data_IF_405851931762
#
_entry.id   IF_405851931762
#
_cell.length_a   1.000
_cell.length_b   1.000
_cell.length_c   1.000
_cell.angle_alpha   90.00
_cell.angle_beta   90.00
_cell.angle_gamma   90.00
#
_symmetry.space_group_name_H-M   'P 1'
#
loop_
_entity.id
_entity.type
_entity.pdbx_description
1 polymer ?
#
# COMPACT_ATOMS: atom_id res chain seq x y z
N UNK A 1 12.32 2.09 -16.35
CA UNK A 1 12.45 0.44 -16.53
C UNK A 1 14.04 -0.02 -16.07
N UNK A 2 14.62 -0.14 -17.20
CA UNK A 2 15.68 -0.42 -17.22
C UNK A 2 16.88 0.14 -15.49
N UNK A 3 16.38 1.47 -15.15
CA UNK A 3 16.63 1.86 -13.71
C UNK A 3 16.49 1.51 -12.76
N UNK A 4 15.23 1.17 -13.06
CA UNK A 4 14.21 0.79 -11.64
C UNK A 4 14.41 -0.75 -11.68
N UNK A 5 14.84 -1.57 -12.29
CA UNK A 5 15.26 -3.16 -12.73
C UNK A 5 16.44 -2.83 -11.71
N UNK A 6 17.44 -1.84 -12.02
CA UNK A 6 19.50 -1.90 -11.17
C UNK A 6 19.03 -1.28 -10.29
N UNK A 7 17.95 -0.39 -10.02
CA UNK A 7 17.90 0.33 -8.38
C UNK A 7 17.38 -0.91 -7.43
N UNK A 8 16.87 -1.98 -7.68
CA UNK A 8 16.95 -3.28 -6.86
C UNK A 8 17.94 -4.37 -7.00
N UNK A 9 18.78 -4.03 -7.77
CA UNK A 9 19.92 -5.13 -8.44
C UNK A 9 19.62 -6.34 -9.27
N UNK A 10 18.75 -6.02 -10.08
CA UNK A 10 17.57 -6.88 -10.63
C UNK A 10 18.04 -6.69 -12.16
N UNK A 11 18.02 -7.66 -13.16
CA UNK A 11 17.96 -7.90 -14.50
C UNK A 11 16.97 -7.30 -15.56
N UNK A 12 16.96 -6.34 -16.43
CA UNK A 12 15.40 -6.47 -17.08
C UNK A 12 14.37 -7.64 -17.28
N UNK A 13 13.30 -6.95 -16.87
CA UNK A 13 12.35 -8.68 -17.38
C UNK A 13 12.31 -9.60 -15.52
N UNK A 14 13.04 -8.80 -14.96
CA UNK A 14 13.17 -10.11 -13.56
C UNK A 14 11.03 -10.50 -13.44
N UNK A 15 11.35 -11.52 -13.01
CA UNK A 15 10.04 -11.94 -12.60
C UNK A 15 9.73 -11.60 -11.31
N UNK A 16 8.13 -11.49 -11.09
CA UNK A 16 7.00 -10.51 -9.75
C UNK A 16 8.12 -11.12 -8.72
N UNK A 17 7.86 -12.44 -8.41
CA UNK A 17 8.64 -12.93 -7.37
C UNK A 17 9.99 -12.85 -6.71
N UNK A 18 10.85 -12.52 -7.71
CA UNK A 18 12.37 -11.98 -8.02
C UNK A 18 12.64 -10.22 -7.56
N UNK A 19 11.12 -9.48 -8.21
CA UNK A 19 11.07 -8.09 -7.91
C UNK A 19 10.70 -8.05 -6.34
N UNK A 20 9.84 -8.53 -5.59
CA UNK A 20 9.23 -8.78 -4.62
C UNK A 20 10.69 -9.05 -3.37
N UNK A 21 11.11 -10.13 -3.81
CA UNK A 21 12.09 -10.70 -3.19
C UNK A 21 13.53 -9.76 -2.56
N UNK A 22 14.09 -8.86 -4.15
CA UNK A 22 15.08 -8.29 -4.20
C UNK A 22 14.74 -6.68 -3.80
N UNK A 23 13.08 -6.39 -3.83
CA UNK A 23 12.76 -5.43 -2.54
C UNK A 23 12.62 -5.61 -0.91
N UNK A 24 12.40 -6.35 -0.70
CA UNK A 24 12.26 -6.64 1.10
C UNK A 24 13.93 -7.17 1.37
N UNK A 25 14.71 -7.63 0.58
CA UNK A 25 16.51 -7.48 1.13
C UNK A 25 16.66 -6.60 0.81
N UNK A 26 16.94 -5.19 -0.38
CA UNK A 26 17.54 -3.90 -0.16
C UNK A 26 16.82 -3.28 1.00
N UNK A 27 15.26 -3.80 1.26
CA UNK A 27 14.81 -2.74 2.05
C UNK A 27 15.73 -3.04 3.91
N UNK A 28 15.83 -4.37 3.83
CA UNK A 28 16.06 -4.59 5.37
C UNK A 28 17.76 -4.65 5.29
N UNK A 29 18.57 -4.20 4.01
CA UNK A 29 19.70 -4.07 4.35
C UNK A 29 19.98 -2.85 4.44
N UNK A 30 19.16 -1.76 4.64
CA UNK A 30 19.16 -0.04 4.84
C UNK A 30 17.66 0.00 5.68
N UNK A 31 17.34 -0.86 6.80
CA UNK A 31 16.58 -1.00 8.39
C UNK A 31 17.32 -0.73 9.27
N UNK A 32 16.78 0.35 10.08
CA UNK A 32 17.90 0.77 11.41
C UNK A 32 17.99 -0.45 12.03
N UNK A 33 17.60 -1.70 11.95
CA UNK A 33 18.38 -2.48 12.93
C UNK A 33 19.56 -3.34 12.32
N UNK A 34 19.71 -3.64 11.48
CA UNK A 34 20.91 -3.88 10.43
C UNK A 34 22.27 -2.83 11.21
N UNK A 35 22.96 -3.41 11.72
CA UNK A 35 24.00 -3.03 12.81
C UNK A 35 25.38 -3.26 11.86
N UNK A 36 25.18 -3.42 10.46
CA UNK A 36 26.80 -3.40 9.30
C UNK A 36 26.72 -1.91 8.17
N UNK A 37 25.47 -0.73 8.30
CA UNK A 37 26.09 0.09 7.67
C UNK A 37 26.01 1.60 8.47
N UNK A 38 26.06 1.78 9.80
CA UNK A 38 26.62 2.49 10.92
C UNK A 38 27.71 3.00 10.46
N UNK A 39 28.53 3.23 9.35
CA UNK A 39 30.06 4.15 9.33
C UNK A 39 29.88 5.16 7.84
N UNK A 40 29.00 4.69 6.97
CA UNK A 40 29.45 5.72 5.99
C UNK A 40 28.10 6.22 5.61
N UNK A 41 27.25 6.63 5.69
CA UNK A 41 25.73 7.82 5.60
C UNK A 41 25.28 8.28 6.48
N UNK A 42 24.93 9.42 6.41
CA UNK A 42 24.00 10.21 7.31
C UNK A 42 22.36 9.51 7.35
N UNK A 43 21.54 10.51 7.64
CA UNK A 43 19.94 9.85 8.36
C UNK A 43 19.58 9.86 7.19
N UNK A 44 19.88 11.35 6.27
CA UNK A 44 19.31 11.84 5.07
C UNK A 44 19.44 10.87 3.93
N UNK A 45 20.54 10.42 3.69
CA UNK A 45 21.04 9.85 2.42
C UNK A 45 20.34 8.21 2.85
N UNK A 46 20.08 7.60 3.80
CA UNK A 46 18.97 6.50 4.26
C UNK A 46 18.24 6.43 3.89
N UNK A 47 17.05 7.76 4.06
CA UNK A 47 15.84 8.02 3.71
C UNK A 47 15.97 8.08 2.44
N UNK A 48 17.15 8.37 1.58
CA UNK A 48 16.70 9.16 0.48
C UNK A 48 17.02 7.58 -0.32
N UNK A 49 17.79 6.84 -0.17
CA UNK A 49 18.18 5.16 -0.72
C UNK A 49 16.61 4.83 -0.41
N UNK A 50 16.31 4.61 0.78
CA UNK A 50 15.05 3.46 1.06
C UNK A 50 13.69 4.41 0.09
N UNK A 51 13.59 5.21 0.03
CA UNK A 51 12.73 6.20 -0.76
C UNK A 51 12.77 5.69 -2.39
N UNK A 52 14.13 5.87 -2.83
CA UNK A 52 14.62 4.90 -4.26
C UNK A 52 14.11 3.58 -4.40
N UNK A 53 14.62 2.88 -3.68
CA UNK A 53 13.82 1.18 -3.73
C UNK A 53 12.72 1.17 -3.63
N UNK A 54 11.97 1.78 -2.54
CA UNK A 54 10.41 1.90 -2.50
C UNK A 54 9.86 2.78 -3.92
N UNK A 55 10.32 3.47 -4.52
CA UNK A 55 9.93 3.95 -6.14
C UNK A 55 10.01 3.53 -6.83
N UNK A 56 11.52 2.47 -7.13
CA UNK A 56 11.93 1.52 -8.20
C UNK A 56 10.42 0.27 -8.23
N UNK A 57 10.29 -0.19 -6.97
CA UNK A 57 9.36 -1.67 -6.50
C UNK A 57 8.20 -0.93 -7.67
N UNK A 58 7.39 0.19 -6.73
CA UNK A 58 6.26 0.41 -7.34
C UNK A 58 6.27 0.86 -8.87
N UNK A 59 7.38 1.39 -9.75
CA UNK A 59 7.02 1.52 -11.17
C UNK A 59 7.23 0.13 -12.00
N UNK A 60 7.60 -0.89 -11.27
CA UNK A 60 7.93 -2.61 -11.77
C UNK A 60 6.61 -3.05 -11.75
N UNK A 61 6.24 -3.03 -10.42
CA UNK A 61 4.62 -3.30 -9.90
C UNK A 61 3.04 -2.88 -11.32
N UNK A 62 3.29 -1.41 -11.33
CA UNK A 62 3.14 -0.56 -11.92
C UNK A 62 2.90 -1.25 -13.91
N UNK A 63 4.25 -1.23 -14.25
CA UNK A 63 4.03 -1.89 -15.60
C UNK A 63 3.65 -3.14 -15.68
N UNK A 64 4.62 -4.22 -14.97
CA UNK A 64 4.30 -5.79 -15.05
C UNK A 64 2.07 -5.80 -15.10
N UNK A 65 1.66 -5.02 -14.09
CA UNK A 65 0.11 -4.95 -13.94
C UNK A 65 -0.15 -4.39 -15.57
N UNK A 66 0.19 -3.80 -16.22
CA UNK A 66 0.23 -3.31 -17.85
C UNK A 66 0.32 -4.49 -18.75
N UNK A 67 1.52 -4.65 -18.31
CA UNK A 67 2.01 -6.15 -19.09
C UNK A 67 0.92 -7.64 -18.94
N UNK A 68 0.81 -7.66 -17.69
CA UNK A 68 0.09 -8.88 -17.64
C UNK A 68 -1.21 -8.12 -17.28
N UNK A 69 -1.95 -7.63 -17.73
CA UNK A 69 -3.62 -6.98 -18.17
C UNK A 69 -4.31 -7.86 -19.21
N UNK A 70 -4.92 -8.66 -18.67
CA UNK A 70 -5.63 -9.53 -20.06
C UNK A 70 -6.16 -8.49 -21.14
N UNK A 71 -5.72 -8.77 -22.37
CA UNK A 71 -5.98 -7.95 -23.28
C UNK A 71 -7.76 -8.51 -23.43
N UNK A 72 -8.63 -7.22 -22.63
CA UNK A 72 -10.03 -7.58 -22.84
C UNK A 72 -10.04 -6.22 -24.24
N UNK A 73 -10.04 -7.11 -25.51
CA UNK A 73 -10.68 -6.92 -26.53
C UNK A 73 -11.78 -6.92 -26.73
N UNK A 74 -12.32 -5.41 -26.40
CA UNK A 74 -13.90 -5.08 -26.69
C UNK A 74 -14.57 -3.70 -25.49
N UNK A 75 -13.85 -3.32 -24.70
CA UNK A 75 -14.41 -2.02 -24.03
C UNK A 75 -13.74 -1.03 -24.47
N UNK A 76 -14.47 -0.25 -24.88
CA UNK A 76 -14.48 1.43 -25.58
C UNK A 76 -13.46 2.06 -24.27
N UNK A 77 -12.08 2.19 -25.43
CA UNK A 77 -11.69 3.44 -25.45
C UNK A 77 -12.34 4.84 -24.61
N UNK A 78 -11.82 5.27 -23.67
CA UNK A 78 -12.14 6.78 -23.42
C UNK A 78 -10.52 7.54 -23.53
N UNK A 79 -9.99 7.54 -24.58
CA UNK A 79 -9.40 8.39 -25.04
C UNK A 79 -9.38 9.82 -24.79
N UNK A 80 -8.03 10.65 -24.06
CA UNK A 80 -7.68 11.45 -23.88
C UNK A 80 -6.84 12.01 -23.21
N UNK A 81 -5.17 12.14 -22.81
CA UNK A 81 -4.68 12.31 -21.76
C UNK A 81 -4.57 13.91 -21.23
N UNK A 82 -3.05 14.56 -20.79
CA UNK A 82 -2.72 14.32 -19.44
C UNK A 82 -2.98 15.64 -18.73
N UNK A 83 -3.06 15.95 -17.70
CA UNK A 83 -3.08 16.71 -16.96
C UNK A 83 -2.83 16.99 -15.35
N UNK A 84 -1.75 17.14 -14.99
CA UNK A 84 -1.56 17.95 -13.90
C UNK A 84 -1.52 17.42 -12.55
N UNK A 85 0.25 17.10 -12.25
CA UNK A 85 0.60 17.23 -10.69
C UNK A 85 0.01 18.50 -9.67
N UNK A 86 -1.15 18.20 -9.30
CA UNK A 86 -2.02 19.24 -8.63
C UNK A 86 -3.29 18.64 -7.74
N UNK A 87 -2.65 17.88 -7.03
CA UNK A 87 -4.26 17.71 -6.05
C UNK A 87 -3.66 16.51 -4.84
N UNK A 88 -2.90 17.63 -4.25
CA UNK A 88 -2.26 16.81 -3.05
C UNK A 88 -2.84 16.86 -1.56
N UNK A 89 -3.70 17.47 -1.75
CA UNK A 89 -4.58 17.83 -0.33
C UNK A 89 -5.92 17.23 -0.34
N UNK A 90 -6.79 16.84 -1.23
CA UNK A 90 -8.05 15.69 -0.69
C UNK A 90 -7.78 14.13 -0.35
N UNK A 91 -8.59 13.92 0.56
CA UNK A 91 -8.09 12.84 0.68
C UNK A 91 -9.54 11.95 -0.49
N UNK A 92 -8.86 10.64 -1.45
CA UNK A 92 -9.68 10.08 -2.48
C UNK A 92 -10.67 9.61 -1.97
N UNK A 93 -12.03 9.88 -2.86
CA UNK A 93 -13.41 9.72 -2.23
C UNK A 93 -13.39 7.99 -2.22
N UNK A 94 -14.25 7.55 -1.02
CA UNK A 94 -14.87 6.72 -0.64
C UNK A 94 -15.61 6.09 -1.49
N UNK A 95 -15.32 5.19 -3.08
CA UNK A 95 -16.44 4.60 -3.76
C UNK A 95 -16.28 3.06 -3.08
N UNK A 96 -17.44 3.05 -2.30
CA UNK A 96 -18.01 1.75 -2.06
C UNK A 96 -16.80 0.90 -1.51
N UNK A 97 -15.35 1.13 -1.51
CA UNK A 97 -14.32 0.03 -1.33
C UNK A 97 -13.66 1.03 0.02
N UNK A 98 -14.14 0.31 1.08
CA UNK A 98 -13.85 0.88 2.39
C UNK A 98 -12.24 0.29 2.46
N UNK A 99 -11.55 -0.90 2.56
CA UNK A 99 -10.29 -1.49 2.30
C UNK A 99 -9.60 -0.59 1.52
N UNK A 100 -9.57 -0.91 0.54
CA UNK A 100 -8.84 0.29 -0.75
C UNK A 100 -8.72 1.56 -0.25
N UNK A 101 -9.96 2.33 0.16
CA UNK A 101 -9.56 4.06 0.62
C UNK A 101 -8.55 3.73 1.51
N UNK A 102 -8.69 2.77 2.79
CA UNK A 102 -7.91 3.08 4.07
C UNK A 102 -6.33 2.85 3.63
N UNK A 103 -5.93 1.92 2.39
CA UNK A 103 -4.82 1.39 1.94
C UNK A 103 -3.88 3.12 1.16
N UNK A 104 -4.66 3.49 0.26
CA UNK A 104 -4.84 5.01 -0.47
C UNK A 104 -4.65 6.00 0.84
N UNK A 105 -4.91 6.00 1.99
CA UNK A 105 -4.71 6.80 2.37
C UNK A 105 -3.29 6.49 3.67
N UNK A 106 -2.99 5.28 3.91
CA UNK A 106 -2.16 5.06 4.45
C UNK A 106 -0.55 4.91 3.09
N UNK A 107 -1.01 4.85 2.17
CA UNK A 107 0.55 4.99 1.39
C UNK A 107 0.63 6.46 1.10
N UNK A 108 -0.02 7.24 1.28
CA UNK A 108 -0.27 8.73 1.21
C UNK A 108 -0.01 9.29 2.19
N UNK A 109 -0.13 8.62 3.26
CA UNK A 109 0.65 9.43 4.71
C UNK A 109 2.11 8.95 4.76
N UNK A 110 2.90 7.75 3.75
CA UNK A 110 3.81 7.51 3.42
C UNK A 110 4.26 6.35 5.08
N UNK A 111 2.75 5.75 5.03
CA UNK A 111 2.98 4.76 6.35
C UNK A 111 3.08 2.90 5.84
N UNK A 112 4.04 2.49 6.23
CA UNK A 112 3.78 0.93 5.87
C UNK A 112 3.05 0.32 7.41
N UNK A 113 2.24 -1.11 7.14
CA UNK A 113 1.33 -1.66 7.51
C UNK A 113 2.24 -1.77 8.94
N UNK A 114 3.72 -1.79 9.59
CA UNK A 114 4.18 -2.19 10.69
C UNK A 114 4.29 -0.83 11.35
N UNK A 115 4.30 0.63 10.48
CA UNK A 115 4.05 1.89 11.42
C UNK A 115 2.80 1.95 11.68
N UNK A 116 1.93 1.23 10.87
CA UNK A 116 0.27 1.57 11.55
C UNK A 116 0.29 0.83 12.88
N UNK A 117 0.91 -0.75 12.60
CA UNK A 117 0.58 -1.36 14.05
C UNK A 117 1.16 -0.96 15.48
N UNK A 118 2.47 -0.29 15.22
CA UNK A 118 3.12 0.23 15.99
C UNK A 118 2.05 1.05 16.94
N UNK A 119 1.70 1.94 16.15
CA UNK A 119 0.39 3.05 16.26
C UNK A 119 -0.42 2.34 16.94
N UNK A 120 -1.35 1.57 16.53
CA UNK A 120 -2.57 1.11 16.72
C UNK A 120 -2.90 -0.22 18.01
N UNK A 121 -1.43 -1.09 17.84
CA UNK A 121 -1.38 -1.92 18.44
C UNK A 121 -2.19 -3.52 17.78
N UNK A 122 -3.02 -2.77 16.73
CA UNK A 122 -3.27 -4.15 15.59
C UNK A 122 -2.20 -4.71 14.56
N UNK A 123 -1.94 -5.99 14.99
CA UNK A 123 -1.58 -6.80 14.03
C UNK A 123 -1.28 -6.57 12.56
N UNK A 124 -0.31 -6.42 12.04
CA UNK A 124 0.01 -6.11 10.35
C UNK A 124 -0.80 -7.05 9.62
N UNK A 125 -0.69 -8.32 9.86
CA UNK A 125 -1.53 -9.57 9.51
C UNK A 125 -3.40 -8.81 9.45
N UNK A 126 -3.41 -8.22 10.30
CA UNK A 126 -4.99 -7.84 11.04
C UNK A 126 -5.59 -6.85 9.83
N UNK A 127 -4.23 -5.67 9.53
CA UNK A 127 -4.56 -4.45 9.17
C UNK A 127 -4.56 -4.78 7.57
N UNK A 128 -3.69 -5.88 6.88
CA UNK A 128 -3.56 -6.04 5.64
C UNK A 128 -5.19 -6.73 5.17
N UNK A 129 -5.35 -7.97 6.23
CA UNK A 129 -7.23 -8.01 5.75
C UNK A 129 -8.09 -7.27 5.64
N UNK A 130 -7.70 -6.11 6.04
CA UNK A 130 -9.05 -4.80 6.35
C UNK A 130 -8.70 -4.39 4.86
N UNK A 131 -7.38 -4.01 4.20
CA UNK A 131 -7.36 -3.31 3.00
C UNK A 131 -7.96 -4.23 2.12
N UNK A 132 -7.37 -5.40 2.01
CA UNK A 132 -8.13 -6.67 1.23
C UNK A 132 -9.52 -7.21 1.48
N UNK A 133 -10.20 -6.70 2.50
CA UNK A 133 -11.47 -7.04 2.74
C UNK A 133 -11.60 -8.31 2.87
N UNK A 134 -10.69 -9.16 3.43
CA UNK A 134 -10.43 -10.15 3.65
C UNK A 134 -11.72 -10.62 4.89
N UNK A 135 -12.98 -10.66 4.57
CA UNK A 135 -13.74 -10.45 5.63
C UNK A 135 -13.95 -11.96 6.54
N UNK A 136 -12.71 -13.03 6.25
CA UNK A 136 -13.05 -14.25 6.59
C UNK A 136 -12.14 -14.74 7.41
N UNK A 137 -11.22 -14.26 7.48
CA UNK A 137 -9.70 -13.76 8.46
C UNK A 137 -9.98 -12.75 9.24
N UNK A 138 -10.72 -11.83 9.09
CA UNK A 138 -11.22 -11.09 10.47
C UNK A 138 -11.89 -11.03 11.77
N UNK A 139 -11.40 -10.83 12.84
CA UNK A 139 -12.01 -10.44 14.15
C UNK A 139 -13.84 -10.37 14.47
N UNK A 140 -14.49 -10.76 15.19
CA UNK A 140 -15.63 -10.81 15.44
C UNK A 140 -16.32 -9.50 15.26
N UNK A 141 -17.28 -9.12 14.82
CA UNK A 141 -17.68 -7.17 14.18
C UNK A 141 -17.49 -6.60 15.34
N UNK A 142 -17.31 -6.77 16.37
CA UNK A 142 -17.48 -5.87 17.48
C UNK A 142 -16.21 -5.40 18.00
N UNK A 143 -14.91 -6.11 17.47
CA UNK A 143 -14.02 -5.40 17.67
C UNK A 143 -13.20 -4.77 16.34
N UNK A 144 -14.15 -5.95 14.99
CA UNK A 144 -13.46 -5.01 13.68
C UNK A 144 -14.07 -3.69 13.99
N UNK A 145 -15.02 -3.08 14.29
CA UNK A 145 -15.29 -1.84 14.39
C UNK A 145 -14.17 -0.98 14.96
N UNK A 146 -13.60 -0.97 15.92
CA UNK A 146 -12.45 -0.48 16.51
C UNK A 146 -11.18 -0.74 16.03
N UNK A 147 -10.88 -1.73 15.38
CA UNK A 147 -9.97 -1.52 14.34
C UNK A 147 -9.88 -1.02 13.21
N UNK A 148 -11.03 -0.76 12.83
CA UNK A 148 -11.27 0.39 11.07
C UNK A 148 -11.40 1.64 11.74
N UNK A 149 -12.00 1.64 12.81
CA UNK A 149 -12.08 3.24 13.23
C UNK A 149 -10.48 3.72 13.94
N UNK A 150 -9.78 2.92 14.70
CA UNK A 150 -8.64 3.44 14.96
C UNK A 150 -7.45 3.38 13.75
N UNK A 151 -7.80 2.50 12.93
CA UNK A 151 -6.54 2.60 11.56
C UNK A 151 -7.41 3.91 10.61
N UNK A 152 -8.47 4.15 10.46
CA UNK A 152 -8.83 5.20 9.55
C UNK A 152 -8.41 7.01 10.43
N UNK A 153 -8.44 6.53 11.82
CA UNK A 153 -7.64 8.00 12.47
C UNK A 153 -6.16 8.00 12.44
N UNK A 154 -5.48 6.67 11.91
CA UNK A 154 -4.10 6.70 12.44
C UNK A 154 -3.56 7.15 10.58
N UNK A 155 -4.29 6.74 9.61
CA UNK A 155 -4.07 7.22 8.05
C UNK A 155 -4.57 8.59 7.87
N UNK A 156 -5.25 9.80 8.90
CA UNK A 156 -6.19 10.36 8.64
C UNK A 156 -6.79 10.54 7.61
N UNK A 157 -8.10 9.47 7.34
CA UNK A 157 -8.87 9.68 7.30
C UNK A 157 -9.67 11.42 7.99
N UNK A 158 -10.56 11.49 7.15
CA UNK A 158 -11.39 12.97 7.31
C UNK A 158 -12.69 12.86 8.63
N UNK A 159 -13.59 11.16 8.04
CA UNK A 159 -15.06 11.24 8.38
C UNK A 159 -14.73 9.49 9.04
N UNK A 160 -13.38 8.97 9.91
CA UNK A 160 -13.20 7.84 10.54
C UNK A 160 -14.10 6.64 10.93
N UNK A 161 -15.16 7.77 11.56
CA UNK A 161 -16.82 6.30 11.83
C UNK A 161 -17.43 6.52 10.93
N UNK A 162 -17.61 6.96 9.46
CA UNK A 162 -18.34 6.57 8.51
C UNK A 162 -17.79 5.51 7.76
N UNK A 163 -16.00 5.80 7.65
CA UNK A 163 -15.24 4.55 6.97
C UNK A 163 -15.82 2.75 8.04
N UNK A 164 -15.49 3.07 9.31
CA UNK A 164 -16.03 1.85 10.00
C UNK A 164 -17.38 1.80 9.57
N UNK A 165 -18.23 2.57 9.77
CA UNK A 165 -19.63 2.01 9.05
C UNK A 165 -19.73 1.28 7.83
N UNK A 166 -18.92 2.00 6.55
CA UNK A 166 -18.72 1.39 5.28
C UNK A 166 -18.46 -0.24 5.78
N UNK A 167 -17.40 0.13 6.01
CA UNK A 167 -17.00 -1.25 6.14
C UNK A 167 -17.55 -2.66 7.01
N UNK A 168 -18.74 -1.89 7.46
CA UNK A 168 -19.40 -3.05 8.55
C UNK A 168 -20.95 -3.25 7.77
N UNK A 169 -21.08 -2.27 6.55
CA UNK A 169 -22.17 -2.75 5.79
C UNK A 169 -21.42 -3.62 4.47
N UNK A 170 -20.47 -3.44 4.35
CA UNK A 170 -19.65 -4.38 3.47
C UNK A 170 -19.31 -5.52 3.47
N UNK A 171 -18.92 -6.06 5.09
CA UNK A 171 -18.85 -7.20 5.39
C UNK A 171 -20.33 -7.72 5.53
N UNK A 172 -21.17 -7.01 5.84
CA UNK A 172 -22.60 -7.74 5.95
C UNK A 172 -23.08 -8.10 4.58
N UNK A 173 -22.83 -7.73 3.62
CA UNK A 173 -23.41 -7.69 2.34
C UNK A 173 -22.52 -9.03 1.48
N UNK A 174 -21.32 -8.74 2.21
CA UNK A 174 -20.33 -10.23 1.82
C UNK A 174 -20.83 -11.40 2.56
N UNK A 175 -21.35 -11.51 4.12
CA UNK A 175 -21.50 -12.57 4.71
C UNK A 175 -23.08 -12.91 4.49
N UNK A 176 -24.13 -11.91 3.50
CA UNK A 176 -25.53 -12.60 3.47
C UNK A 176 -25.75 -13.83 1.71
N UNK A 177 -24.89 -14.59 1.60
CA UNK A 177 -25.18 -14.99 0.39
C UNK A 177 -25.54 -16.75 0.55
#
# INVERSE_FOLDING_TARGET
>A
MKEDYGTLGLEEGAGLLEVERAYQEKRNLYDIDSLATYSLFGDEDRQAKLNDIQNAYQRILQHKARENAPTYRGMKKVDDEPGGAEQADEPPPMNGQPGSYLRDLRERAGLSLRDVAERTKIGPFQLENIEEERFDKLPAPVYLRGFVLEFARTVGAAEPAEVAGRYLERRREAGGG
#
